data_IF_765489224818
#
_entry.id   IF_765489224818
#
_cell.length_a   1.000
_cell.length_b   1.000
_cell.length_c   1.000
_cell.angle_alpha   90.00
_cell.angle_beta   90.00
_cell.angle_gamma   90.00
#
_symmetry.space_group_name_H-M   'P 1'
#
loop_
_entity.id
_entity.type
_entity.pdbx_description
1 polymer ?
#
# COMPACT_ATOMS: atom_id res chain seq x y z
N UNK A 1 5.86 -6.75 28.66
CA UNK A 1 5.58 -6.81 26.95
C UNK A 1 7.43 -7.24 26.76
N UNK A 2 7.26 -8.31 25.88
CA UNK A 2 8.93 -8.15 24.89
C UNK A 2 8.74 -6.78 24.15
N UNK A 3 9.72 -6.03 24.14
CA UNK A 3 9.71 -4.86 23.42
C UNK A 3 9.65 -4.95 22.20
N UNK A 4 10.77 -6.19 22.02
CA UNK A 4 10.68 -6.62 20.50
C UNK A 4 9.19 -6.83 19.61
N UNK A 5 8.56 -7.38 20.09
CA UNK A 5 6.68 -7.87 19.90
C UNK A 5 6.16 -6.64 19.46
N UNK A 6 6.36 -5.29 19.96
CA UNK A 6 5.64 -4.31 20.22
C UNK A 6 5.87 -3.54 19.02
N UNK A 7 7.36 -3.69 19.18
CA UNK A 7 8.16 -2.75 17.75
C UNK A 7 7.55 -3.57 16.04
N UNK A 8 7.57 -4.64 16.50
CA UNK A 8 7.61 -6.02 15.40
C UNK A 8 5.86 -5.48 14.96
N UNK A 9 5.22 -4.89 15.62
CA UNK A 9 3.30 -5.12 15.57
C UNK A 9 3.14 -3.45 15.14
N UNK A 10 3.92 -2.40 16.13
CA UNK A 10 4.08 -1.16 14.93
C UNK A 10 4.40 -0.38 13.97
N UNK A 11 5.76 -1.33 13.48
CA UNK A 11 6.20 -1.70 12.13
C UNK A 11 5.01 -1.67 10.68
N UNK A 12 4.56 -2.94 11.12
CA UNK A 12 3.60 -3.79 10.56
C UNK A 12 2.43 -2.51 10.10
N UNK A 13 1.77 -2.32 11.14
CA UNK A 13 0.79 -1.31 11.09
C UNK A 13 1.20 0.36 10.22
N UNK A 14 2.64 0.63 11.15
CA UNK A 14 2.76 1.87 9.90
C UNK A 14 3.52 1.54 8.14
N UNK A 15 3.84 0.02 8.15
CA UNK A 15 4.39 -0.25 7.10
C UNK A 15 3.01 -0.29 5.68
N UNK A 16 1.92 -0.91 6.64
CA UNK A 16 0.66 -0.91 6.16
C UNK A 16 -0.31 -0.22 5.90
N UNK A 17 0.04 0.80 6.65
CA UNK A 17 -0.71 2.08 6.75
C UNK A 17 0.25 3.15 5.22
N UNK A 18 1.45 3.18 5.43
CA UNK A 18 2.25 3.85 4.44
C UNK A 18 1.68 3.25 2.94
N UNK A 19 1.82 1.59 2.71
CA UNK A 19 1.30 0.91 1.80
C UNK A 19 0.01 1.17 1.00
N UNK A 20 -1.01 1.44 1.95
CA UNK A 20 -2.33 1.85 1.74
C UNK A 20 -2.25 3.52 1.55
N UNK A 21 -1.37 4.19 1.77
CA UNK A 21 -1.83 5.29 1.48
C UNK A 21 -0.59 5.85 0.49
N UNK A 22 0.02 5.34 -0.19
CA UNK A 22 0.99 4.99 -0.93
C UNK A 22 0.42 4.68 -2.26
N UNK A 23 -0.54 3.32 -2.54
CA UNK A 23 -1.55 2.89 -3.25
C UNK A 23 -2.61 3.82 -4.04
N UNK A 24 -3.20 4.35 -2.47
CA UNK A 24 -4.19 5.65 -2.85
C UNK A 24 -3.57 6.64 -3.43
N UNK A 25 -2.28 7.31 -3.14
CA UNK A 25 -2.37 8.43 -3.86
C UNK A 25 -1.20 8.47 -5.35
N UNK A 26 -1.00 7.34 -5.44
CA UNK A 26 -0.68 6.94 -7.14
C UNK A 26 -1.64 6.51 -7.69
N UNK A 27 -2.78 5.82 -7.24
CA UNK A 27 -3.95 6.12 -7.73
C UNK A 27 -4.56 7.06 -8.42
N UNK A 28 -4.44 8.17 -7.28
CA UNK A 28 -5.35 9.60 -7.51
C UNK A 28 -4.16 10.04 -8.48
N UNK A 29 -3.33 10.02 -8.77
CA UNK A 29 -1.70 10.50 -9.80
C UNK A 29 -2.30 9.64 -11.06
N UNK A 30 -2.47 8.28 -11.02
CA UNK A 30 -2.68 7.52 -12.32
C UNK A 30 -3.88 7.59 -12.68
N UNK A 31 -4.77 7.52 -12.25
CA UNK A 31 -6.49 7.64 -12.57
C UNK A 31 -6.59 8.68 -12.90
N UNK A 32 -6.06 10.02 -13.03
CA UNK A 32 -6.10 11.45 -13.27
C UNK A 32 -5.51 11.49 -14.78
N UNK A 33 -4.67 10.67 -14.88
CA UNK A 33 -3.96 10.33 -16.53
C UNK A 33 -4.29 9.09 -17.10
N UNK A 34 -5.59 7.85 -16.78
CA UNK A 34 -5.67 6.93 -17.39
C UNK A 34 -7.01 7.24 -17.94
N UNK A 35 -7.78 8.12 -16.98
CA UNK A 35 -9.09 8.86 -18.21
C UNK A 35 -8.65 9.27 -19.22
N UNK A 36 -7.42 9.95 -19.30
CA UNK A 36 -6.97 10.92 -21.05
C UNK A 36 -6.32 10.15 -21.56
N UNK A 37 -5.86 8.75 -21.19
CA UNK A 37 -5.13 7.65 -22.35
C UNK A 37 -3.52 8.31 -22.51
N UNK A 38 -3.03 9.41 -21.99
CA UNK A 38 -1.71 9.81 -21.90
C UNK A 38 -1.08 9.37 -20.89
N UNK A 39 0.15 8.65 -21.64
CA UNK A 39 1.54 7.99 -20.87
C UNK A 39 1.66 8.83 -19.30
N UNK A 40 1.88 7.53 -18.54
CA UNK A 40 2.04 8.34 -17.30
C UNK A 40 3.72 8.05 -17.20
N UNK A 41 3.94 9.70 -16.83
CA UNK A 41 5.10 10.14 -16.50
C UNK A 41 4.87 10.17 -14.75
N UNK A 42 6.18 9.12 -14.63
CA UNK A 42 6.67 9.48 -12.80
C UNK A 42 8.10 9.73 -12.76
N UNK A 43 8.48 10.73 -12.05
CA UNK A 43 9.74 11.19 -11.87
C UNK A 43 10.97 11.22 -12.91
N UNK A 44 10.59 11.65 -14.33
CA UNK A 44 10.75 11.83 -14.94
C UNK A 44 10.86 10.49 -16.26
N UNK A 45 10.95 9.48 -15.90
CA UNK A 45 10.50 8.04 -16.48
C UNK A 45 9.27 7.94 -17.00
N UNK A 46 9.15 7.55 -18.57
CA UNK A 46 8.05 7.19 -18.97
C UNK A 46 7.54 5.57 -18.54
N UNK A 47 6.67 5.37 -17.63
CA UNK A 47 6.39 4.41 -17.61
C UNK A 47 5.67 3.60 -18.80
N UNK A 48 6.07 2.88 -19.43
CA UNK A 48 5.30 2.03 -20.59
C UNK A 48 4.44 1.02 -20.15
N UNK A 49 3.28 1.77 -18.87
CA UNK A 49 3.02 0.56 -18.26
C UNK A 49 1.23 1.08 -18.69
N UNK A 50 0.36 0.11 -19.35
CA UNK A 50 -1.12 0.41 -19.52
C UNK A 50 -1.81 0.80 -18.23
N UNK A 51 -2.86 1.61 -17.85
CA UNK A 51 -3.46 2.12 -16.76
C UNK A 51 -4.29 1.03 -16.24
N UNK A 52 -4.38 0.27 -16.81
CA UNK A 52 -4.96 -0.81 -15.87
C UNK A 52 -3.84 -1.76 -15.58
N UNK A 53 -2.86 -2.07 -16.20
CA UNK A 53 -1.97 -3.24 -15.32
C UNK A 53 -1.12 -1.97 -13.83
N UNK A 54 -1.32 -0.40 -13.68
CA UNK A 54 -0.90 0.36 -12.81
C UNK A 54 -2.03 0.20 -11.40
N UNK A 55 -3.27 0.37 -12.46
CA UNK A 55 -4.23 -0.36 -11.26
C UNK A 55 -4.17 -1.37 -10.64
N UNK A 56 -4.24 -2.78 -11.50
CA UNK A 56 -3.90 -3.62 -10.73
C UNK A 56 -2.52 -3.90 -9.80
N UNK A 57 -1.55 -3.02 -10.50
CA UNK A 57 -0.37 -3.28 -9.57
C UNK A 57 -1.00 -2.35 -8.19
N UNK A 58 -1.87 -1.71 -7.92
CA UNK A 58 -1.83 -0.56 -6.58
C UNK A 58 -3.19 -1.06 -6.11
N UNK A 59 -3.95 -1.65 -6.72
CA UNK A 59 -5.02 -2.84 -5.72
C UNK A 59 -4.34 -4.38 -5.36
N UNK A 60 -3.12 -4.37 -5.76
CA UNK A 60 -2.19 -5.05 -5.09
C UNK A 60 -1.65 -5.02 -3.89
N UNK A 61 -1.40 -3.63 -4.03
CA UNK A 61 -0.52 -3.19 -2.97
C UNK A 61 -1.18 -2.82 -1.75
N UNK A 62 -2.13 -2.11 -2.42
CA UNK A 62 -3.38 -1.97 -1.24
C UNK A 62 -3.62 -3.39 -0.55
N UNK A 63 -4.35 -4.31 -0.65
CA UNK A 63 -4.39 -5.48 -0.33
C UNK A 63 -3.51 -5.79 0.43
N UNK A 64 -2.26 -5.86 0.36
CA UNK A 64 -0.73 -6.67 0.85
C UNK A 64 -0.91 -5.35 1.85
N UNK A 65 -0.83 -4.18 2.23
CA UNK A 65 -0.89 -3.23 3.14
C UNK A 65 -1.90 -3.46 4.38
N UNK A 66 -3.43 -3.64 3.91
CA UNK A 66 -4.50 -4.35 4.50
C UNK A 66 -4.03 -5.60 5.41
N UNK A 67 -3.09 -6.76 4.46
CA UNK A 67 -3.09 -8.05 5.28
C UNK A 67 -2.12 -7.37 6.15
N UNK A 68 -1.00 -6.67 6.40
CA UNK A 68 0.20 -6.03 7.24
C UNK A 68 -0.88 -5.62 8.07
N UNK A 69 -1.82 -4.75 8.18
CA UNK A 69 -2.75 -4.10 9.25
C UNK A 69 -3.30 -5.41 10.27
N UNK A 70 -4.14 -5.87 9.32
CA UNK A 70 -4.73 -7.37 10.30
C UNK A 70 -3.85 -7.72 10.59
N UNK A 71 -2.53 -8.58 10.32
CA UNK A 71 -1.65 -9.22 10.97
C UNK A 71 -1.34 -7.99 11.95
N UNK A 72 -1.13 -7.13 12.02
CA UNK A 72 -0.58 -6.16 13.40
C UNK A 72 -1.82 -6.49 14.62
N UNK A 73 -3.28 -6.22 14.24
CA UNK A 73 -4.20 -6.64 14.91
C UNK A 73 -4.33 -7.97 15.53
N UNK A 74 -4.16 -8.51 14.57
CA UNK A 74 -4.05 -10.15 14.95
C UNK A 74 -2.93 -10.57 16.52
N UNK A 75 -1.56 -9.89 15.59
CA UNK A 75 -0.58 -10.22 17.07
C UNK A 75 -1.17 -9.02 18.30
N UNK A 76 -1.91 -8.25 18.04
CA UNK A 76 -1.87 -7.24 19.33
C UNK A 76 -3.13 -8.09 20.12
N UNK A 77 -4.12 -8.63 19.43
CA UNK A 77 -5.31 -9.14 20.03
C UNK A 77 -5.03 -10.74 21.00
N UNK A 78 -3.84 -11.24 20.25
CA UNK A 78 -3.74 -12.50 20.69
C UNK A 78 -2.86 -12.72 21.93
N UNK A 79 -3.00 -11.36 22.48
CA UNK A 79 -2.11 -11.19 23.90
C UNK A 79 -3.54 -10.64 24.90
N UNK A 80 -4.57 -10.58 24.58
CA UNK A 80 -5.20 -10.12 25.58
C UNK A 80 -6.47 -11.38 25.66
N UNK A 81 -5.87 -11.92 24.95
CA UNK A 81 -6.92 -14.00 25.60
C UNK A 81 -5.31 -14.44 26.40
#
# INVERSE_FOLDING_TARGET
MNSKQLTSGILRLLGGLALIVYSLVTYRRVGSHAAAGEPIQMFGTTVDASSGTVGWMLGAAGLVGLLLVILAAVTLKRRHS
#
